data_IF_586361663247
#
_entry.id   IF_586361663247
#
_cell.length_a   1.000
_cell.length_b   1.000
_cell.length_c   1.000
_cell.angle_alpha   90.00
_cell.angle_beta   90.00
_cell.angle_gamma   90.00
#
_symmetry.space_group_name_H-M   'P 1'
#
loop_
_entity.id
_entity.type
_entity.pdbx_description
1 polymer ?
#
# COMPACT_ATOMS: atom_id res chain seq x y z
N UNK A 1 -14.04 25.71 7.56
CA UNK A 1 -14.57 25.16 6.24
C UNK A 1 -13.70 23.85 5.97
N UNK A 2 -14.03 22.44 6.44
CA UNK A 2 -14.06 21.47 5.76
C UNK A 2 -14.75 20.54 4.74
N UNK A 3 -16.50 20.86 4.58
CA UNK A 3 -17.17 20.40 3.95
C UNK A 3 -16.91 19.74 1.59
N UNK A 4 -16.06 21.13 1.90
CA UNK A 4 -15.85 20.79 0.24
C UNK A 4 -14.77 19.64 -0.70
N UNK A 5 -14.19 19.79 0.76
CA UNK A 5 -12.62 18.64 0.40
C UNK A 5 -13.19 17.25 0.06
N UNK A 6 -14.13 17.24 0.77
CA UNK A 6 -14.84 15.56 0.82
C UNK A 6 -14.88 14.86 -0.34
N UNK A 7 -15.55 15.62 -1.17
CA UNK A 7 -15.63 15.28 -3.09
C UNK A 7 -14.24 14.64 -3.44
N UNK A 8 -13.50 15.54 -2.70
CA UNK A 8 -12.05 14.84 -3.38
C UNK A 8 -11.13 13.60 -2.93
N UNK A 9 -11.50 12.87 -1.74
CA UNK A 9 -11.39 11.89 -1.40
C UNK A 9 -12.27 10.52 -1.79
N UNK A 10 -13.63 10.92 -2.82
CA UNK A 10 -14.21 9.66 -3.26
C UNK A 10 -13.58 8.92 -4.31
N UNK A 11 -12.68 9.87 -5.33
CA UNK A 11 -11.54 8.91 -6.24
C UNK A 11 -10.63 8.54 -5.89
N UNK A 12 -10.12 7.72 -6.26
CA UNK A 12 -8.36 7.20 -6.06
C UNK A 12 -7.71 8.35 -7.06
N UNK A 13 -8.05 8.35 -7.97
CA UNK A 13 -6.98 9.25 -9.05
C UNK A 13 -7.14 10.57 -8.52
N UNK A 14 -8.11 11.55 -8.18
CA UNK A 14 -8.29 12.76 -7.36
C UNK A 14 -7.66 12.56 -6.31
N UNK A 15 -7.33 11.99 -5.22
CA UNK A 15 -6.83 11.89 -4.14
C UNK A 15 -5.30 12.18 -4.38
N UNK A 16 -4.89 10.88 -5.33
CA UNK A 16 -3.51 10.99 -5.87
C UNK A 16 -2.95 11.96 -6.31
N UNK A 17 -3.92 12.87 -7.38
CA UNK A 17 -3.20 14.25 -7.62
C UNK A 17 -3.15 15.13 -6.68
N UNK A 18 -4.33 15.22 -6.04
CA UNK A 18 -3.85 16.52 -5.12
C UNK A 18 -3.14 16.26 -4.04
N UNK A 19 -2.94 14.90 -3.40
CA UNK A 19 -1.55 14.58 -2.95
C UNK A 19 -0.25 14.89 -3.58
N UNK A 20 -0.14 14.32 -4.64
CA UNK A 20 1.05 15.13 -5.43
C UNK A 20 1.49 16.27 -5.57
N UNK A 21 0.02 17.39 -5.87
CA UNK A 21 0.11 18.55 -6.31
C UNK A 21 0.85 19.33 -4.80
N UNK A 22 -0.38 18.99 -3.30
CA UNK A 22 0.03 19.61 -2.52
C UNK A 22 1.62 19.24 -1.89
N UNK A 23 2.33 17.90 -2.34
CA UNK A 23 3.81 18.14 -1.90
C UNK A 23 4.55 18.61 -2.82
N UNK A 24 4.03 18.84 -4.00
CA UNK A 24 5.03 19.71 -4.71
C UNK A 24 5.39 21.36 -4.53
N UNK A 25 4.10 21.55 -4.09
CA UNK A 25 3.66 23.15 -3.47
C UNK A 25 4.66 23.32 -2.47
N UNK A 26 4.41 22.23 -1.37
CA UNK A 26 5.43 21.87 0.07
C UNK A 26 6.76 22.06 -0.44
N UNK A 27 7.15 21.26 -1.39
CA UNK A 27 8.24 21.60 -1.67
C UNK A 27 8.82 22.71 -2.02
N UNK A 28 8.45 23.61 -2.91
CA UNK A 28 8.61 24.75 -3.31
C UNK A 28 8.58 25.88 -2.65
N UNK A 29 7.53 25.94 -1.98
CA UNK A 29 7.39 26.75 -0.73
C UNK A 29 8.14 26.81 0.10
N UNK A 30 9.03 25.85 0.20
CA UNK A 30 10.36 25.40 1.15
C UNK A 30 11.35 26.07 0.77
N UNK A 31 11.80 25.74 -0.56
CA UNK A 31 12.61 25.90 -2.07
C UNK A 31 12.62 27.90 -1.55
N UNK A 32 11.94 28.20 -1.97
CA UNK A 32 11.98 29.80 -2.23
C UNK A 32 11.82 30.51 -0.37
N UNK A 33 11.13 29.80 0.51
CA UNK A 33 11.48 30.30 1.64
C UNK A 33 12.38 30.48 2.47
N UNK A 34 13.80 29.36 2.01
CA UNK A 34 15.01 30.22 2.18
C UNK A 34 16.07 30.35 0.86
N UNK A 35 15.99 30.35 -0.38
CA UNK A 35 16.73 30.80 -1.54
C UNK A 35 16.19 32.44 -1.65
N UNK A 36 14.95 32.61 -1.86
CA UNK A 36 14.73 34.00 -1.80
C UNK A 36 14.81 35.19 -0.30
N UNK A 37 15.29 34.08 0.93
CA UNK A 37 14.93 34.84 1.59
C UNK A 37 15.73 36.59 1.46
N UNK A 38 16.92 35.99 1.19
CA UNK A 38 17.59 37.41 1.37
C UNK A 38 17.27 38.27 0.07
N UNK A 39 16.45 38.20 -0.61
CA UNK A 39 15.86 39.28 -1.37
C UNK A 39 14.66 39.78 -1.29
N UNK A 40 14.36 39.29 -0.25
CA UNK A 40 13.09 40.04 0.55
C UNK A 40 13.33 41.25 1.09
N UNK A 41 12.43 42.39 1.39
CA UNK A 41 12.56 43.45 2.33
C UNK A 41 12.95 42.92 4.13
N UNK A 42 13.54 44.04 4.28
CA UNK A 42 14.35 43.49 5.80
C UNK A 42 13.39 43.14 6.33
N UNK A 43 12.05 44.18 6.48
CA UNK A 43 11.09 43.50 7.41
C UNK A 43 10.64 42.53 7.43
N UNK A 44 10.50 41.79 6.19
CA UNK A 44 9.81 40.16 6.26
C UNK A 44 10.84 38.95 6.17
N UNK A 45 12.40 39.15 5.86
CA UNK A 45 13.44 38.72 6.26
C UNK A 45 13.34 37.86 7.38
N UNK A 46 12.87 38.35 8.49
CA UNK A 46 12.55 37.23 9.72
C UNK A 46 11.32 36.83 10.39
N UNK A 47 10.27 37.43 9.28
CA UNK A 47 8.62 37.20 9.47
C UNK A 47 8.11 36.41 8.44
N UNK A 48 8.21 36.89 6.89
CA UNK A 48 8.14 35.73 6.06
C UNK A 48 8.49 34.22 5.74
N UNK A 49 7.65 33.36 6.39
CA UNK A 49 7.97 31.68 6.23
C UNK A 49 7.09 31.66 5.71
N UNK A 50 6.62 30.54 4.55
CA UNK A 50 5.45 29.64 4.14
C UNK A 50 5.34 28.63 4.91
N UNK A 51 5.13 29.38 6.38
CA UNK A 51 5.51 27.39 7.19
C UNK A 51 3.70 27.01 7.63
N UNK A 52 3.39 28.40 7.87
CA UNK A 52 1.40 28.30 7.74
C UNK A 52 0.61 27.48 6.57
N UNK A 53 1.21 27.90 5.67
CA UNK A 53 0.83 27.07 4.17
C UNK A 53 1.42 25.77 3.80
N UNK A 54 2.51 25.73 4.25
CA UNK A 54 3.13 24.07 4.50
C UNK A 54 2.46 23.34 5.41
N UNK A 55 2.35 24.01 6.33
CA UNK A 55 1.31 22.59 6.97
C UNK A 55 -0.06 22.52 7.11
N UNK A 56 -0.59 23.82 6.51
CA UNK A 56 -2.27 23.62 5.48
C UNK A 56 -1.85 22.49 4.00
N UNK A 57 -1.17 22.88 3.49
CA UNK A 57 -1.07 21.91 2.38
C UNK A 57 -0.90 20.51 2.39
N UNK A 58 0.63 20.00 3.90
CA UNK A 58 0.23 19.14 4.52
C UNK A 58 -0.97 18.41 5.21
N UNK A 59 -1.49 19.05 5.57
CA UNK A 59 -3.23 18.38 6.20
C UNK A 59 -3.83 18.09 5.14
N UNK A 60 -4.01 18.97 3.93
CA UNK A 60 -4.54 19.10 2.89
C UNK A 60 -4.64 17.39 2.04
N UNK A 61 -2.97 17.39 1.66
CA UNK A 61 -2.25 15.95 0.88
C UNK A 61 -2.55 14.90 1.72
N UNK A 62 -2.53 14.88 3.38
CA UNK A 62 -3.49 14.06 4.22
C UNK A 62 -4.50 13.29 4.33
N UNK A 63 -5.31 14.48 4.34
CA UNK A 63 -6.97 14.18 4.12
C UNK A 63 -7.67 14.02 2.71
N UNK A 64 -6.25 14.21 2.32
CA UNK A 64 -7.19 13.89 0.50
C UNK A 64 -7.25 12.15 0.62
N UNK A 65 -5.77 11.55 0.57
CA UNK A 65 -5.38 10.64 0.67
C UNK A 65 -5.61 9.37 1.43
N UNK A 66 -5.77 9.54 2.86
CA UNK A 66 -5.94 9.01 3.72
C UNK A 66 -7.72 8.33 3.90
N UNK A 67 -8.58 8.60 3.50
CA UNK A 67 -10.06 7.93 3.41
C UNK A 67 -10.29 7.16 1.98
N UNK A 68 -9.33 7.32 1.55
CA UNK A 68 -9.46 6.91 -0.02
C UNK A 68 -8.61 5.03 0.30
N UNK A 69 -7.38 5.30 1.22
CA UNK A 69 -6.48 4.40 1.49
C UNK A 69 -7.51 3.42 2.53
N UNK A 70 -7.90 4.22 3.46
CA UNK A 70 -9.03 3.45 4.17
C UNK A 70 -10.31 2.80 3.67
N UNK A 71 -11.02 2.86 2.74
CA UNK A 71 -12.00 2.77 1.66
C UNK A 71 -11.35 1.04 1.20
N UNK A 72 -10.24 1.17 0.56
CA UNK A 72 -9.52 0.18 -0.30
C UNK A 72 -9.03 -0.69 0.69
N UNK A 73 -8.64 -0.25 1.73
CA UNK A 73 -8.22 -1.33 2.81
C UNK A 73 -9.35 -2.39 3.62
N UNK A 74 -10.70 -1.46 3.45
CA UNK A 74 -11.89 -2.16 4.14
C UNK A 74 -12.45 -3.04 3.26
N UNK A 75 -12.29 -2.80 1.94
CA UNK A 75 -12.64 -3.30 0.84
C UNK A 75 -11.99 -4.75 0.60
N UNK A 76 -10.49 -4.88 0.62
CA UNK A 76 -9.48 -5.93 0.48
C UNK A 76 -9.81 -6.69 2.07
N UNK A 77 -10.43 -6.22 2.83
CA UNK A 77 -10.61 -7.01 4.24
C UNK A 77 -11.81 -7.45 3.77
N UNK A 78 -13.36 -7.10 3.17
CA UNK A 78 -14.30 -7.61 2.70
C UNK A 78 -14.08 -8.74 2.02
N UNK A 79 -13.38 -8.37 0.95
CA UNK A 79 -12.93 -9.61 0.24
C UNK A 79 -11.90 -10.90 0.24
N UNK A 80 -11.49 -10.64 1.22
CA UNK A 80 -10.78 -11.94 2.00
C UNK A 80 -11.55 -12.51 2.53
N UNK A 81 -12.48 -12.43 3.17
CA UNK A 81 -13.89 -13.16 3.46
C UNK A 81 -13.35 -14.11 4.55
N UNK A 82 -13.24 -15.81 4.01
CA UNK A 82 -12.74 -16.31 4.94
C UNK A 82 -11.62 -16.62 5.55
N UNK A 83 -10.40 -15.85 4.63
CA UNK A 83 -8.93 -15.74 5.27
C UNK A 83 -9.37 -14.89 6.34
N UNK A 84 -10.35 -13.98 6.80
CA UNK A 84 -10.66 -13.33 8.18
C UNK A 84 -11.45 -14.09 9.22
N UNK A 85 -11.81 -15.10 8.93
CA UNK A 85 -12.40 -16.50 9.91
C UNK A 85 -11.47 -17.77 10.23
N UNK A 86 -11.85 -18.16 11.42
CA UNK A 86 -11.43 -19.23 12.10
C UNK A 86 -12.38 -20.32 11.52
N UNK A 87 -11.23 -21.74 10.98
CA UNK A 87 -11.58 -22.54 10.06
C UNK A 87 -11.77 -22.61 8.95
N UNK A 88 -11.35 -21.61 8.09
CA UNK A 88 -10.98 -21.47 6.66
C UNK A 88 -10.64 -22.68 6.10
N UNK A 89 -10.15 -23.97 6.65
CA UNK A 89 -9.55 -25.05 6.11
C UNK A 89 -10.24 -26.34 5.52
N UNK A 90 -11.14 -26.03 5.25
CA UNK A 90 -12.06 -27.14 5.16
C UNK A 90 -12.35 -27.81 3.63
N UNK A 91 -12.05 -28.99 3.41
CA UNK A 91 -11.58 -29.05 1.91
C UNK A 91 -13.10 -28.39 0.60
N UNK A 92 -13.80 -28.42 0.89
CA UNK A 92 -14.93 -27.59 -0.12
C UNK A 92 -15.00 -26.32 -0.09
N UNK A 93 -14.00 -25.65 0.58
CA UNK A 93 -13.75 -23.87 1.04
C UNK A 93 -12.52 -23.83 0.48
N UNK A 94 -11.41 -24.56 -0.57
CA UNK A 94 -9.98 -23.88 -0.73
C UNK A 94 -10.26 -23.24 -1.83
N UNK A 95 -11.44 -23.84 -2.87
CA UNK A 95 -11.32 -23.04 -4.25
C UNK A 95 -11.92 -21.51 -3.79
N UNK A 96 -13.06 -21.37 -3.24
CA UNK A 96 -13.35 -19.90 -2.46
C UNK A 96 -12.75 -19.16 -1.83
N UNK A 97 -11.46 -19.68 -1.28
CA UNK A 97 -10.34 -19.08 -0.54
C UNK A 97 -9.53 -18.64 -1.36
N UNK A 98 -9.17 -19.63 -2.54
CA UNK A 98 -8.45 -18.79 -3.49
C UNK A 98 -8.80 -17.84 -4.30
N UNK A 99 -10.02 -18.08 -4.71
CA UNK A 99 -11.09 -16.83 -5.40
C UNK A 99 -10.77 -15.53 -4.57
N UNK A 100 -11.46 -16.17 -3.22
CA UNK A 100 -11.24 -14.40 -2.56
C UNK A 100 -9.96 -14.10 -2.46
N UNK A 101 -8.81 -14.44 -2.18
CA UNK A 101 -7.59 -14.13 -2.66
C UNK A 101 -6.72 -13.57 -3.89
N UNK A 102 -7.85 -14.33 -4.75
CA UNK A 102 -6.97 -12.98 -5.79
C UNK A 102 -7.71 -12.30 -6.72
N UNK A 103 -9.17 -12.07 -6.26
CA UNK A 103 -10.13 -10.71 -5.78
C UNK A 103 -9.74 -10.03 -4.94
N UNK A 104 -9.20 -9.87 -3.38
CA UNK A 104 -8.25 -8.77 -2.93
C UNK A 104 -6.96 -8.41 -3.28
N UNK A 105 -6.17 -9.15 -3.82
CA UNK A 105 -5.05 -8.84 -4.50
C UNK A 105 -5.20 -8.10 -5.75
N UNK A 106 -6.32 -8.37 -6.42
CA UNK A 106 -7.27 -7.31 -7.37
C UNK A 106 -7.07 -6.34 -7.34
N UNK A 107 -7.95 -5.80 -5.92
CA UNK A 107 -8.12 -4.99 -5.50
C UNK A 107 -6.85 -4.19 -5.48
N UNK A 108 -5.80 -4.23 -4.54
CA UNK A 108 -4.40 -3.76 -4.15
C UNK A 108 -3.86 -3.44 -5.59
N UNK A 109 -3.88 -4.21 -6.49
CA UNK A 109 -3.41 -4.27 -8.30
C UNK A 109 -4.13 -3.11 -8.56
N UNK A 110 -5.02 -2.63 -8.55
CA UNK A 110 -6.53 -1.43 -9.39
C UNK A 110 -5.77 -0.33 -8.50
N UNK A 111 -5.63 -0.23 -7.47
CA UNK A 111 -5.39 0.61 -6.68
C UNK A 111 -4.20 1.27 -7.05
N UNK A 112 -2.98 0.21 -6.69
CA UNK A 112 -1.86 0.32 -7.55
C UNK A 112 -1.25 1.17 -8.78
N UNK A 113 -2.16 0.16 -9.89
CA UNK A 113 -1.68 1.07 -11.24
C UNK A 113 -2.38 2.46 -11.05
N UNK A 114 -3.24 2.72 -10.18
CA UNK A 114 -3.74 4.03 -10.14
C UNK A 114 -2.71 4.64 -9.23
N UNK A 115 -2.37 4.88 -8.44
CA UNK A 115 -1.54 5.06 -7.80
C UNK A 115 0.24 5.38 -8.46
N UNK A 116 0.06 4.44 -9.39
CA UNK A 116 1.88 4.75 -9.79
C UNK A 116 1.90 5.79 -10.90
N UNK A 117 1.08 6.16 -11.26
CA UNK A 117 0.93 6.83 -12.13
C UNK A 117 0.67 8.50 -11.66
N UNK A 118 0.33 8.64 -10.68
CA UNK A 118 0.04 10.10 -9.99
C UNK A 118 0.93 10.42 -8.68
N UNK A 119 1.49 9.36 -8.11
CA UNK A 119 2.61 9.62 -7.15
C UNK A 119 3.66 9.30 -7.53
N UNK A 120 5.09 9.79 -6.61
CA UNK A 120 5.79 9.48 -6.60
C UNK A 120 6.49 7.96 -6.35
N UNK A 121 7.45 7.28 -7.10
CA UNK A 121 7.96 5.95 -6.69
C UNK A 121 7.89 5.71 -5.32
N UNK A 122 8.37 6.75 -4.14
CA UNK A 122 8.67 6.46 -2.72
C UNK A 122 7.15 6.22 -2.40
N UNK A 123 5.99 7.08 -2.42
CA UNK A 123 4.83 7.54 -1.86
C UNK A 123 4.32 6.12 -2.67
N UNK A 124 4.56 6.01 -4.18
CA UNK A 124 3.74 4.38 -4.72
C UNK A 124 3.60 3.79 -3.95
N UNK A 125 5.07 3.40 -3.72
CA UNK A 125 5.46 1.89 -2.55
C UNK A 125 4.92 1.90 -1.25
N UNK A 126 4.77 3.23 -0.78
CA UNK A 126 4.46 3.22 0.25
C UNK A 126 3.00 3.05 0.52
N UNK A 127 2.32 3.33 -0.46
CA UNK A 127 0.69 3.00 -0.39
C UNK A 127 0.43 1.37 -0.60
N UNK A 128 1.26 0.96 -1.59
CA UNK A 128 0.94 -0.36 -2.22
C UNK A 128 1.65 -1.34 -1.18
N UNK A 129 2.87 -1.07 -0.49
CA UNK A 129 3.00 -2.20 0.93
C UNK A 129 2.06 -1.99 2.11
N UNK A 130 1.61 -0.62 2.53
CA UNK A 130 0.29 -0.45 3.13
C UNK A 130 -0.71 -1.68 3.10
N UNK A 131 -0.98 -1.80 2.00
CA UNK A 131 -2.53 -2.44 1.12
C UNK A 131 -2.08 -3.75 0.89
N UNK A 132 -0.58 -4.03 0.25
CA UNK A 132 -0.25 -5.82 0.46
C UNK A 132 -0.29 -6.07 1.85
N UNK A 133 -0.14 -5.53 2.88
CA UNK A 133 0.19 -5.89 4.23
C UNK A 133 -0.83 -6.62 4.99
N UNK A 134 -1.81 -6.00 4.93
CA UNK A 134 -3.32 -6.25 5.02
C UNK A 134 -3.74 -7.99 4.72
N UNK A 135 -3.14 -7.64 3.03
CA UNK A 135 -3.32 -9.39 2.75
C UNK A 135 -2.42 -10.25 2.94
N UNK A 136 -1.02 -9.90 3.06
CA UNK A 136 -0.13 -10.60 3.84
C UNK A 136 -0.36 -10.81 4.85
N UNK A 137 -0.56 -9.88 6.17
CA UNK A 137 -0.88 -9.92 7.34
C UNK A 137 -1.86 -11.08 7.44
N UNK A 138 -3.16 -11.15 7.29
CA UNK A 138 -4.05 -11.99 7.39
C UNK A 138 -3.46 -13.36 6.91
N UNK A 139 -2.83 -13.66 5.59
CA UNK A 139 -2.42 -15.12 5.13
C UNK A 139 -1.39 -15.72 5.92
N UNK A 140 -0.68 -14.76 6.36
CA UNK A 140 0.55 -15.06 6.98
C UNK A 140 -0.03 -15.38 8.64
N UNK A 141 -0.90 -15.15 9.42
CA UNK A 141 -1.35 -15.34 10.47
C UNK A 141 -2.62 -16.63 10.42
N UNK A 142 -3.06 -16.89 9.57
CA UNK A 142 -3.58 -17.95 8.57
C UNK A 142 -3.03 -19.25 8.74
N UNK A 143 -1.51 -18.97 8.23
CA UNK A 143 -0.98 -20.24 7.72
C UNK A 143 -0.20 -20.91 9.50
N UNK A 144 -0.20 -19.53 9.73
CA UNK A 144 0.85 -19.69 11.32
C UNK A 144 -0.19 -20.33 12.24
N UNK A 145 -1.52 -20.70 11.95
CA UNK A 145 -2.46 -21.28 12.89
C UNK A 145 -2.54 -22.65 12.18
N UNK A 146 -2.20 -23.09 11.17
CA UNK A 146 -2.43 -24.26 10.41
C UNK A 146 -1.90 -25.30 10.95
N UNK A 147 -2.36 -26.42 11.41
CA UNK A 147 -1.46 -27.61 12.10
C UNK A 147 -1.71 -28.64 10.47
N UNK A 148 -1.28 -28.85 9.78
CA UNK A 148 -0.61 -29.60 8.39
C UNK A 148 0.19 -30.75 8.08
N UNK A 149 -0.38 -31.35 7.27
CA UNK A 149 0.05 -32.92 7.25
C UNK A 149 0.51 -32.23 5.46
N UNK A 150 1.52 -33.50 4.80
CA UNK A 150 2.08 -32.99 4.14
C UNK A 150 1.24 -32.95 2.51
N UNK A 151 0.15 -33.49 2.66
CA UNK A 151 -0.74 -33.24 1.35
C UNK A 151 -1.36 -31.98 1.50
N UNK A 152 -1.63 -32.05 2.60
CA UNK A 152 -2.24 -30.19 2.78
C UNK A 152 -1.06 -29.03 2.20
N UNK A 153 -0.21 -29.43 2.57
CA UNK A 153 1.04 -28.07 2.51
C UNK A 153 1.69 -27.81 1.52
N UNK A 154 1.03 -28.72 0.58
CA UNK A 154 1.26 -28.32 -0.90
C UNK A 154 0.42 -27.52 -1.31
N UNK A 155 -1.25 -27.84 -0.95
CA UNK A 155 -2.21 -27.31 -1.18
C UNK A 155 -2.24 -25.77 -0.94
N UNK A 156 -1.50 -25.73 0.00
CA UNK A 156 -1.51 -24.29 0.80
C UNK A 156 -0.40 -23.59 0.03
N UNK A 157 0.48 -24.40 -0.27
CA UNK A 157 1.51 -23.07 -1.05
C UNK A 157 0.85 -22.88 -2.38
N UNK A 158 0.08 -23.46 -2.80
CA UNK A 158 -0.73 -23.35 -4.32
C UNK A 158 -1.34 -22.09 -3.75
N UNK A 159 -2.18 -22.15 -2.63
CA UNK A 159 -3.47 -21.44 -2.17
C UNK A 159 -2.87 -20.01 -2.19
N UNK A 160 -1.86 -19.95 -1.45
CA UNK A 160 -0.85 -18.59 -1.39
C UNK A 160 -0.25 -17.85 -2.40
N UNK A 161 -0.33 -18.58 -3.79
CA UNK A 161 0.27 -18.44 -5.11
C UNK A 161 0.43 -17.22 -5.24
N UNK A 162 -0.52 -16.41 -5.18
CA UNK A 162 -2.02 -15.05 -5.70
C UNK A 162 -0.82 -13.73 -5.04
N UNK A 163 -0.76 -14.13 -3.78
CA UNK A 163 0.06 -13.10 -3.00
C UNK A 163 1.31 -13.21 -2.93
N UNK A 164 2.56 -14.10 -3.39
CA UNK A 164 3.68 -14.39 -3.51
C UNK A 164 3.86 -13.53 -4.64
N UNK A 165 3.24 -13.90 -5.90
CA UNK A 165 3.14 -13.11 -6.84
C UNK A 165 3.18 -11.75 -6.69
N UNK A 166 2.38 -10.82 -6.01
CA UNK A 166 2.46 -9.27 -5.93
C UNK A 166 3.97 -8.70 -5.38
N UNK A 167 5.05 -9.36 -4.84
CA UNK A 167 6.37 -8.57 -5.46
C UNK A 167 6.97 -8.93 -6.63
N UNK A 168 6.65 -9.23 -7.21
CA UNK A 168 7.10 -9.69 -8.86
C UNK A 168 6.03 -8.61 -9.58
N UNK A 169 4.82 -8.51 -9.52
CA UNK A 169 3.99 -7.94 -10.24
C UNK A 169 3.48 -6.51 -9.74
N UNK A 170 3.97 -6.07 -8.61
CA UNK A 170 3.51 -4.97 -8.02
C UNK A 170 5.03 -3.67 -7.46
N UNK A 171 5.98 -4.57 -6.98
CA UNK A 171 6.80 -4.22 -6.32
C UNK A 171 8.38 -3.67 -7.55
N UNK A 172 7.83 -3.71 -8.85
CA UNK A 172 8.80 -3.01 -9.95
C UNK A 172 8.83 -1.69 -10.20
N UNK A 173 10.14 -0.98 -9.56
CA UNK A 173 10.37 0.49 -10.51
C UNK A 173 10.99 0.32 -11.71
N UNK A 174 10.58 0.95 -12.75
CA UNK A 174 11.11 1.29 -13.80
C UNK A 174 11.61 2.33 -13.81
N UNK A 175 12.82 2.30 -14.25
CA UNK A 175 14.00 2.99 -14.22
C UNK A 175 14.57 3.20 -15.56
N UNK A 176 14.68 4.43 -16.23
CA UNK A 176 15.51 4.75 -17.70
C UNK A 176 16.32 3.24 -18.06
N UNK A 177 17.36 2.94 -16.77
CA UNK A 177 17.77 1.80 -17.49
C UNK A 177 17.26 0.33 -17.13
N UNK A 178 16.48 0.26 -16.90
CA UNK A 178 15.65 -0.90 -16.59
C UNK A 178 14.58 -1.01 -15.19
N UNK A 179 14.36 -2.01 -15.33
CA UNK A 179 13.53 -2.78 -13.58
C UNK A 179 14.01 -2.73 -12.80
N UNK A 180 13.63 -2.23 -11.41
CA UNK A 180 14.47 -2.21 -10.54
C UNK A 180 13.67 -3.02 -9.32
N UNK A 181 13.60 -3.90 -9.16
CA UNK A 181 12.69 -4.51 -7.32
C UNK A 181 12.88 -3.69 -6.66
N UNK A 182 11.51 -3.37 -6.21
CA UNK A 182 11.64 -3.22 -4.64
C UNK A 182 11.48 -3.75 -3.20
N UNK A 183 12.75 -3.77 -2.35
CA UNK A 183 12.70 -4.73 -1.65
C UNK A 183 10.99 -4.77 0.16
N UNK A 184 9.75 -5.81 -0.78
CA UNK A 184 8.89 -5.53 -0.50
C UNK A 184 8.47 -5.44 0.84
N UNK A 185 9.92 -6.27 2.17
CA UNK A 185 10.05 -6.21 3.37
C UNK A 185 9.93 -5.04 3.71
N UNK A 186 10.37 -4.36 3.49
CA UNK A 186 10.64 -2.41 3.49
C UNK A 186 9.44 -1.76 3.70
N UNK A 187 8.30 -2.39 3.04
CA UNK A 187 6.94 -1.44 2.88
C UNK A 187 5.77 -2.21 3.64
N UNK A 188 5.73 -4.15 3.70
CA UNK A 188 5.42 -4.81 4.22
C UNK A 188 5.78 -5.46 5.08
N UNK A 189 5.22 -5.01 6.66
CA UNK A 189 6.28 -6.12 7.65
C UNK A 189 6.07 -7.78 7.75
N UNK A 190 4.97 -8.16 6.90
CA UNK A 190 4.36 -9.74 7.67
C UNK A 190 4.93 -9.98 5.98
N UNK A 191 5.71 -9.55 5.26
CA UNK A 191 6.39 -10.12 4.12
C UNK A 191 7.13 -11.44 4.55
N UNK A 192 8.22 -10.78 5.41
CA UNK A 192 9.42 -11.64 5.74
C UNK A 192 8.48 -13.00 6.87
N UNK A 193 7.43 -12.82 7.49
CA UNK A 193 6.42 -13.74 8.09
C UNK A 193 6.30 -14.51 7.50
N UNK A 194 5.50 -14.05 6.10
CA UNK A 194 4.64 -14.75 5.19
C UNK A 194 5.93 -15.98 4.44
N UNK A 195 7.15 -15.46 3.63
CA UNK A 195 7.97 -16.00 3.27
C UNK A 195 8.56 -17.45 4.10
N UNK A 196 8.84 -17.19 5.61
CA UNK A 196 9.33 -18.13 6.72
C UNK A 196 8.59 -19.22 7.01
N UNK A 197 6.71 -18.86 6.90
CA UNK A 197 5.92 -19.74 6.96
C UNK A 197 5.87 -21.10 5.49
N UNK A 198 5.58 -20.23 4.47
CA UNK A 198 5.90 -21.03 2.67
C UNK A 198 6.91 -22.04 2.92
N UNK A 199 8.50 -21.51 3.37
CA UNK A 199 9.16 -22.35 3.39
C UNK A 199 9.29 -23.67 4.35
N UNK A 200 8.69 -23.70 5.51
CA UNK A 200 8.57 -24.29 6.55
C UNK A 200 7.44 -25.27 6.26
N UNK A 201 6.66 -25.09 5.15
CA UNK A 201 5.51 -25.62 4.63
C UNK A 201 6.12 -26.67 3.24
N UNK A 202 6.64 -25.78 3.32
CA UNK A 202 7.30 -26.80 1.57
C UNK A 202 8.64 -27.56 2.05
N UNK A 203 9.13 -27.08 3.01
CA UNK A 203 10.45 -28.28 3.63
C UNK A 203 9.84 -29.51 4.17
N UNK A 204 8.23 -29.91 4.91
CA UNK A 204 7.71 -31.09 5.49
C UNK A 204 7.64 -31.54 4.27
N UNK A 205 7.26 -31.52 3.48
CA UNK A 205 7.13 -32.32 1.97
C UNK A 205 7.95 -33.47 1.34
N UNK A 206 9.03 -33.23 1.94
CA UNK A 206 10.21 -34.01 1.70
C UNK A 206 10.45 -35.68 2.26
#
# INVERSE_FOLDING_TARGET
MPSQWSILSVDAKRAFIVFNDCTFLVHHLTALGHGLREHWPRELRASATFVDLIASFRTLARESMSPVLQRTRDGVIRELGLWTQKGWLNENVLDDAEQRLVVACGCVAQVAHTAQAHLPSRVYLTVLGLLADVVVGYVAKRLSECVVSDTKARALVRLVAPVLALESRLFVLTSGTGQTRAPVAKYCSEWDGLQTQVRRLSMGTK
#
